data_IF_194060656644
#
_entry.id   IF_194060656644
#
_cell.length_a   1.000
_cell.length_b   1.000
_cell.length_c   1.000
_cell.angle_alpha   90.00
_cell.angle_beta   90.00
_cell.angle_gamma   90.00
#
_symmetry.space_group_name_H-M   'P 1'
#
loop_
_entity.id
_entity.type
_entity.pdbx_description
1 polymer ?
#
# COMPACT_ATOMS: atom_id res chain seq x y z
N UNK A 1 5.27 27.75 1.50
CA UNK A 1 4.90 27.91 0.32
C UNK A 1 5.01 26.70 -0.69
N UNK A 2 5.86 25.89 -0.29
CA UNK A 2 5.86 25.16 -1.90
C UNK A 2 5.13 23.59 -1.66
N UNK A 3 4.55 23.28 -0.89
CA UNK A 3 3.19 22.30 -0.13
C UNK A 3 2.41 22.86 -1.58
N UNK A 4 1.83 23.93 -1.28
CA UNK A 4 0.38 24.83 -2.17
C UNK A 4 1.09 24.22 -3.76
N UNK A 5 2.12 24.22 -3.86
CA UNK A 5 2.60 24.25 -5.12
C UNK A 5 2.17 23.36 -5.90
N UNK A 6 2.93 21.83 -5.09
CA UNK A 6 2.75 21.06 -5.36
C UNK A 6 1.70 20.20 -5.56
N UNK A 7 0.80 20.45 -4.63
CA UNK A 7 -0.46 19.99 -4.22
C UNK A 7 -1.40 20.41 -5.95
N UNK A 8 -1.18 21.80 -5.80
CA UNK A 8 -1.45 21.99 -7.58
C UNK A 8 -1.44 21.76 -8.93
N UNK A 9 0.03 21.30 -8.51
CA UNK A 9 0.56 20.39 -9.82
C UNK A 9 0.12 19.23 -9.86
N UNK A 10 -0.24 18.17 -8.85
CA UNK A 10 -0.61 17.46 -9.07
C UNK A 10 -2.24 17.58 -9.51
N UNK A 11 -2.90 17.69 -8.64
CA UNK A 11 -4.21 17.83 -9.11
C UNK A 11 -4.13 18.34 -10.78
N UNK A 12 -3.57 19.38 -11.27
CA UNK A 12 -3.25 19.75 -12.75
C UNK A 12 -2.88 18.23 -13.46
N UNK A 13 -1.99 17.39 -13.14
CA UNK A 13 -1.66 16.45 -13.70
C UNK A 13 -2.45 15.01 -13.55
N UNK A 14 -3.35 15.35 -12.39
CA UNK A 14 -4.44 14.27 -12.51
C UNK A 14 -5.33 14.37 -13.33
N UNK A 15 -6.12 16.09 -13.51
CA UNK A 15 -7.06 16.70 -14.16
C UNK A 15 -6.57 16.30 -15.58
N UNK A 16 -5.34 16.42 -16.18
CA UNK A 16 -4.97 16.17 -17.49
C UNK A 16 -5.26 14.68 -18.16
N UNK A 17 -4.97 13.96 -17.20
CA UNK A 17 -4.51 12.23 -17.48
C UNK A 17 -5.91 11.95 -17.45
N UNK A 18 -7.23 12.68 -16.37
CA UNK A 18 -8.53 12.74 -16.31
C UNK A 18 -9.30 12.91 -18.17
N UNK A 19 -8.59 14.04 -17.97
CA UNK A 19 -9.35 14.30 -19.38
C UNK A 19 -8.61 13.63 -20.41
N UNK A 20 -7.49 13.17 -20.57
CA UNK A 20 -7.07 12.13 -21.54
C UNK A 20 -7.32 10.62 -21.78
N UNK A 21 -8.11 10.15 -20.55
CA UNK A 21 -8.42 9.15 -19.98
C UNK A 21 -9.80 8.65 -20.22
N UNK A 22 -10.31 7.86 -20.24
CA UNK A 22 -11.72 7.36 -20.15
C UNK A 22 -11.86 7.06 -18.55
N UNK A 23 -11.26 8.14 -16.97
CA UNK A 23 -11.04 7.38 -16.02
C UNK A 23 -11.62 8.99 -15.39
N UNK A 24 -12.09 8.75 -14.35
CA UNK A 24 -12.48 9.68 -13.16
C UNK A 24 -11.24 10.23 -12.45
N UNK A 25 -11.00 11.31 -11.93
CA UNK A 25 -10.06 11.72 -11.09
C UNK A 25 -9.80 11.08 -10.02
N UNK A 26 -11.12 10.55 -9.58
CA UNK A 26 -11.30 9.89 -7.97
C UNK A 26 -10.65 8.36 -8.39
N UNK A 27 -11.05 7.72 -9.56
CA UNK A 27 -10.53 6.18 -9.77
C UNK A 27 -8.77 6.14 -10.15
N UNK A 28 -8.19 7.49 -10.75
CA UNK A 28 -6.99 7.98 -10.74
C UNK A 28 -6.16 7.75 -9.30
N UNK A 29 -6.60 8.45 -8.72
CA UNK A 29 -6.19 8.68 -7.15
C UNK A 29 -6.82 7.03 -6.54
N UNK A 30 -7.56 6.30 -6.69
CA UNK A 30 -7.28 4.84 -6.17
C UNK A 30 -6.74 3.96 -6.52
N UNK A 31 -6.10 4.06 -7.70
CA UNK A 31 -5.16 3.39 -8.70
C UNK A 31 -3.89 3.62 -8.12
N UNK A 32 -3.77 5.07 -7.79
CA UNK A 32 -2.15 5.37 -7.36
C UNK A 32 -1.87 4.75 -5.79
N UNK A 33 -3.15 5.65 -4.70
CA UNK A 33 -3.06 4.89 -3.69
C UNK A 33 -2.86 3.26 -3.54
N UNK A 34 -3.58 2.50 -3.88
CA UNK A 34 -3.29 1.41 -4.80
C UNK A 34 -1.75 1.03 -4.99
N UNK A 35 -1.39 1.10 -6.26
CA UNK A 35 0.02 0.95 -6.52
C UNK A 35 0.88 1.37 -5.51
N UNK A 36 0.89 2.26 -4.51
CA UNK A 36 1.97 2.57 -3.68
C UNK A 36 1.88 2.45 -2.59
N UNK A 37 0.66 1.69 -2.14
CA UNK A 37 0.38 0.73 -1.36
C UNK A 37 0.99 -0.86 -1.33
N UNK A 38 1.01 -1.26 -2.78
CA UNK A 38 1.64 -2.90 -3.08
C UNK A 38 2.85 -2.22 -2.79
N UNK A 39 3.17 -1.54 -3.67
CA UNK A 39 4.75 -1.28 -3.02
C UNK A 39 5.32 -1.20 -2.09
N UNK A 40 5.12 -0.56 -0.98
CA UNK A 40 5.27 -0.57 0.62
C UNK A 40 4.89 -2.28 0.79
N UNK A 41 3.91 -2.83 0.90
CA UNK A 41 3.38 -4.31 1.31
C UNK A 41 4.80 -5.37 0.68
N UNK A 42 5.03 -4.88 -0.96
CA UNK A 42 5.96 -5.72 -1.38
C UNK A 42 7.56 -5.30 -0.39
N UNK A 43 7.54 -4.43 -0.56
CA UNK A 43 8.91 -3.80 0.63
C UNK A 43 8.81 -4.59 1.52
N UNK A 44 7.93 -4.47 2.71
CA UNK A 44 7.91 -5.18 3.88
C UNK A 44 7.75 -6.82 4.00
N UNK A 45 7.04 -7.38 3.08
CA UNK A 45 7.07 -8.80 2.72
C UNK A 45 8.53 -9.10 2.24
N UNK A 46 9.43 -8.75 1.55
CA UNK A 46 11.02 -9.15 2.06
C UNK A 46 11.65 -8.48 2.89
N UNK A 47 11.01 -7.91 3.80
CA UNK A 47 11.92 -7.90 5.00
C UNK A 47 11.65 -8.44 5.95
N UNK A 48 9.82 -9.08 5.81
CA UNK A 48 9.14 -9.85 6.91
C UNK A 48 10.31 -11.88 6.53
N UNK A 49 10.37 -11.87 4.88
CA UNK A 49 10.94 -13.08 4.27
C UNK A 49 11.95 -13.43 5.15
N UNK A 50 13.30 -12.16 4.91
CA UNK A 50 14.33 -12.20 5.38
C UNK A 50 14.36 -11.99 7.37
N UNK A 51 13.45 -12.05 7.72
CA UNK A 51 13.81 -12.04 9.23
C UNK A 51 13.57 -10.81 10.08
N UNK A 52 14.27 -9.94 9.43
CA UNK A 52 14.40 -8.18 9.59
C UNK A 52 13.62 -7.69 10.77
N UNK A 53 12.07 -7.65 10.16
CA UNK A 53 11.05 -7.32 10.76
C UNK A 53 10.06 -8.53 11.31
N UNK A 54 9.29 -7.60 12.42
CA UNK A 54 8.32 -8.68 12.68
C UNK A 54 7.20 -7.73 12.71
N UNK A 55 5.93 -8.54 12.51
CA UNK A 55 4.44 -8.84 11.96
C UNK A 55 4.26 -7.31 12.39
N UNK A 56 4.34 -6.99 13.94
CA UNK A 56 4.23 -5.80 14.32
C UNK A 56 5.03 -4.41 14.05
N UNK A 57 5.82 -4.68 13.26
CA UNK A 57 6.37 -3.01 13.23
C UNK A 57 6.36 -2.92 11.74
N UNK A 58 5.57 -4.25 10.80
CA UNK A 58 5.09 -4.08 9.26
C UNK A 58 3.82 -3.33 9.68
N UNK A 59 2.99 -3.95 10.44
CA UNK A 59 1.68 -3.40 10.59
C UNK A 59 1.81 -2.21 10.70
N UNK A 60 2.35 -1.50 11.70
CA UNK A 60 2.77 -0.09 11.79
C UNK A 60 3.04 0.89 10.81
N UNK A 61 4.36 0.10 10.13
CA UNK A 61 4.64 0.63 8.79
C UNK A 61 3.31 0.81 7.60
N UNK A 62 2.86 -0.42 7.32
CA UNK A 62 1.23 -0.36 6.68
C UNK A 62 0.43 0.32 7.10
N UNK A 63 0.21 0.73 8.45
CA UNK A 63 -0.93 1.46 8.63
C UNK A 63 -2.00 -0.08 8.98
N UNK A 64 -1.69 -0.89 9.01
CA UNK A 64 -3.35 -1.99 8.75
C UNK A 64 -3.14 -2.64 10.07
N UNK A 65 -4.29 -3.40 10.06
CA UNK A 65 -3.89 -4.49 11.26
C UNK A 65 -3.63 -5.76 10.72
N UNK A 66 -3.05 -6.34 12.13
CA UNK A 66 -1.91 -7.75 11.56
C UNK A 66 -3.28 -8.86 11.28
N UNK A 67 -4.67 -8.60 11.43
CA UNK A 67 -5.18 -9.38 10.38
C UNK A 67 -5.34 -9.15 8.88
N UNK A 68 -5.46 -8.36 8.50
CA UNK A 68 -5.00 -7.80 7.13
C UNK A 68 -4.06 -8.09 6.80
N UNK A 69 -2.73 -8.12 7.56
CA UNK A 69 -1.89 -8.46 6.70
C UNK A 69 -1.28 -9.99 6.68
N UNK A 70 -1.86 -10.64 7.96
CA UNK A 70 -2.15 -11.83 7.56
C UNK A 70 -2.82 -12.55 6.38
N UNK A 71 -3.74 -11.82 5.68
CA UNK A 71 -4.81 -11.78 4.56
C UNK A 71 -3.60 -11.97 3.43
N UNK A 72 -3.01 -10.96 3.58
CA UNK A 72 -2.11 -11.29 2.32
C UNK A 72 -1.19 -11.92 2.58
N UNK A 73 -0.41 -12.20 3.70
CA UNK A 73 0.33 -13.26 3.76
C UNK A 73 -0.41 -15.06 3.09
N UNK A 74 -1.85 -15.10 3.53
CA UNK A 74 -2.32 -15.92 2.78
C UNK A 74 -2.76 -16.38 1.49
N UNK A 75 -3.10 -14.94 0.69
CA UNK A 75 -3.33 -14.90 -0.28
C UNK A 75 -2.25 -14.93 -1.40
N UNK A 76 -0.88 -14.45 -0.54
CA UNK A 76 0.32 -14.76 -1.52
C UNK A 76 1.05 -15.96 -1.29
N UNK A 77 0.62 -16.76 -0.14
CA UNK A 77 1.21 -18.23 -0.12
C UNK A 77 2.22 -18.31 0.60
N UNK A 78 1.99 -17.60 1.45
CA UNK A 78 3.69 -17.20 2.35
C UNK A 78 3.20 -17.71 3.88
N UNK A 79 4.06 -18.39 3.85
CA UNK A 79 4.02 -19.40 5.35
C UNK A 79 4.52 -18.17 6.69
N UNK A 80 3.51 -18.42 7.50
CA UNK A 80 3.46 -17.47 9.04
C UNK A 80 2.96 -18.88 10.19
N UNK A 81 3.47 -18.69 11.08
CA UNK A 81 2.76 -19.14 11.81
C UNK A 81 1.50 -18.87 12.73
N UNK A 82 0.59 -19.65 12.09
CA UNK A 82 -0.38 -19.92 12.79
C UNK A 82 -0.83 -19.67 14.08
N UNK A 83 -1.04 -19.27 14.92
CA UNK A 83 -1.41 -19.55 16.81
C UNK A 83 -2.74 -20.71 16.46
N UNK A 84 -1.89 -21.57 17.28
CA UNK A 84 -2.55 -22.82 17.62
C UNK A 84 -3.14 -22.60 18.83
N UNK A 85 -4.35 -22.22 19.23
CA UNK A 85 -4.59 -21.88 20.47
C UNK A 85 -4.74 -23.41 21.03
N UNK A 86 -4.19 -24.38 21.46
CA UNK A 86 -4.65 -25.47 22.10
C UNK A 86 -4.61 -25.15 23.44
#
# INVERSE_FOLDING_TARGET
>A
MAFMSNLKNIKTEIEKYASNSNLTELQIVEKLEKHFFDKKVRANLKLYKKGTKKVSDITKDLKISPRKFYAILQKKNIEHKKYNKK
#
